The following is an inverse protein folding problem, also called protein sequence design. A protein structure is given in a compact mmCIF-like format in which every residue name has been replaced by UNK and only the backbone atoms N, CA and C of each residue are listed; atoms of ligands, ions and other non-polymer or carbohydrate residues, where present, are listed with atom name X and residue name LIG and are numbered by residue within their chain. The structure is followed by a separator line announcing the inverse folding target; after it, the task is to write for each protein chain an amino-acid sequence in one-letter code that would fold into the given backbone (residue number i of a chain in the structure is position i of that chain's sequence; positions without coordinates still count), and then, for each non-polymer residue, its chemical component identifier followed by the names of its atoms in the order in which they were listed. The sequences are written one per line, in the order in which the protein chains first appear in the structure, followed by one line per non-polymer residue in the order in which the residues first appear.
data_IF_152963441525
#
_entry.id   IF_152963441525
#
_cell.length_a   1.000
_cell.length_b   1.000
_cell.length_c   1.000
_cell.angle_alpha   90.00
_cell.angle_beta   90.00
_cell.angle_gamma   90.00
#
_symmetry.space_group_name_H-M   'P 1'
#
loop_
_entity.id
_entity.type
_entity.pdbx_description
1 polymer ?
#
# COMPACT_ATOMS: atom_id res chain seq x y z
N UNK A 1 11.05 39.47 33.83
CA UNK A 1 12.13 38.05 33.36
C UNK A 1 11.01 36.75 32.84
N UNK A 2 10.98 36.73 31.62
CA UNK A 2 10.29 35.08 31.40
C UNK A 2 12.24 34.56 31.33
N UNK A 3 12.32 33.25 31.26
CA UNK A 3 12.46 32.05 31.39
C UNK A 3 13.19 31.46 30.43
N UNK A 4 14.77 31.32 29.98
CA UNK A 4 15.45 30.87 28.78
C UNK A 4 14.88 29.69 28.37
N UNK A 5 14.10 29.45 27.47
CA UNK A 5 13.91 28.01 26.76
C UNK A 5 15.19 27.54 25.85
N UNK A 6 15.68 27.05 26.81
CA UNK A 6 17.10 26.47 26.43
C UNK A 6 17.38 26.01 24.89
N UNK A 7 18.66 26.79 24.46
CA UNK A 7 18.74 26.27 22.98
C UNK A 7 19.32 24.81 22.82
N UNK A 8 19.20 24.12 23.98
CA UNK A 8 19.28 22.44 23.71
C UNK A 8 18.28 21.42 23.38
N UNK A 9 16.78 22.14 23.78
CA UNK A 9 15.74 21.78 23.38
C UNK A 9 14.86 21.78 22.10
N UNK A 10 15.54 22.83 21.17
CA UNK A 10 15.91 23.21 19.80
C UNK A 10 16.29 21.79 18.80
N UNK A 11 17.34 21.80 19.57
CA UNK A 11 18.25 20.91 18.69
C UNK A 11 18.47 19.67 18.96
N UNK A 12 17.41 19.03 20.26
CA UNK A 12 16.65 17.48 20.15
C UNK A 12 15.73 17.41 19.52
N UNK A 13 14.71 18.50 19.12
CA UNK A 13 13.37 18.72 18.44
C UNK A 13 13.80 18.46 17.20
N UNK A 14 14.90 18.61 16.80
CA UNK A 14 15.73 18.95 15.28
C UNK A 14 16.08 17.33 15.01
N UNK A 15 16.88 16.80 15.77
CA UNK A 15 17.75 15.76 15.27
C UNK A 15 16.51 14.43 15.96
N UNK A 16 15.62 14.79 16.77
CA UNK A 16 14.04 13.52 16.51
C UNK A 16 13.65 13.35 15.48
N UNK A 17 13.35 15.03 14.35
CA UNK A 17 12.81 15.26 13.51
C UNK A 17 13.40 14.55 12.25
N UNK A 18 14.84 14.64 12.36
CA UNK A 18 15.40 14.11 11.16
C UNK A 18 15.43 12.69 11.25
N UNK A 19 15.85 11.82 12.22
CA UNK A 19 15.82 10.57 12.17
C UNK A 19 14.22 10.20 12.32
N UNK A 20 13.03 10.44 12.47
CA UNK A 20 11.70 9.93 12.05
C UNK A 20 11.53 10.20 10.86
N UNK A 21 11.92 11.05 9.97
CA UNK A 21 12.07 11.53 8.49
C UNK A 21 13.21 10.36 8.01
N UNK A 22 14.28 10.07 8.41
CA UNK A 22 15.22 9.32 7.96
C UNK A 22 14.77 7.51 8.01
N UNK A 23 14.36 6.99 8.82
CA UNK A 23 13.15 6.13 9.15
C UNK A 23 12.21 5.93 8.24
N UNK A 24 11.03 6.79 7.87
CA UNK A 24 10.39 6.89 7.01
C UNK A 24 10.77 6.38 5.86
N UNK A 25 11.86 7.44 5.43
CA UNK A 25 12.56 6.81 3.69
C UNK A 25 12.84 5.49 3.88
N UNK A 26 13.73 4.77 4.81
CA UNK A 26 14.32 3.86 4.83
C UNK A 26 12.94 2.80 4.79
N UNK A 27 12.16 3.15 5.38
CA UNK A 27 10.91 2.17 5.38
C UNK A 27 9.92 2.12 3.89
N UNK A 28 9.79 3.19 3.11
CA UNK A 28 9.50 3.21 2.30
C UNK A 28 10.17 2.72 0.94
N UNK A 29 11.76 3.04 1.25
CA UNK A 29 12.82 2.57 -0.07
C UNK A 29 12.59 0.67 0.20
N UNK A 30 11.98 -0.16 1.83
CA UNK A 30 12.24 -1.17 1.89
C UNK A 30 10.56 -1.75 1.11
N UNK A 31 10.25 -1.16 1.64
CA UNK A 31 8.48 -1.39 0.68
C UNK A 31 8.83 -1.68 -0.97
N UNK A 32 9.74 -0.48 -1.10
CA UNK A 32 9.94 -0.20 -3.05
C UNK A 32 10.27 -1.34 -3.83
N UNK A 33 11.42 -1.81 -2.88
CA UNK A 33 12.26 -3.09 -2.70
C UNK A 33 11.81 -4.62 -3.23
N UNK A 34 10.63 -4.19 -2.17
CA UNK A 34 9.75 -5.54 -1.87
C UNK A 34 8.88 -5.65 -3.16
N UNK A 35 8.63 -4.45 -3.55
CA UNK A 35 7.58 -4.65 -4.54
C UNK A 35 8.34 -4.91 -6.34
N UNK A 36 9.85 -4.41 -6.16
CA UNK A 36 10.81 -4.16 -7.31
C UNK A 36 10.98 -5.98 -7.32
N UNK A 37 11.49 -6.47 -6.15
CA UNK A 37 11.80 -8.09 -6.09
C UNK A 37 10.60 -9.08 -6.74
N UNK A 38 9.15 -8.73 -6.02
CA UNK A 38 7.86 -9.50 -6.78
C UNK A 38 7.41 -9.16 -8.28
N UNK A 39 8.01 -7.96 -8.83
CA UNK A 39 7.46 -7.52 -10.63
C UNK A 39 8.62 -8.56 -11.48
N UNK A 40 9.93 -8.69 -10.51
CA UNK A 40 10.93 -9.77 -11.34
C UNK A 40 10.64 -11.29 -11.21
N UNK A 41 10.60 -11.04 -10.03
CA UNK A 41 10.34 -13.21 -10.30
C UNK A 41 8.71 -13.21 -10.63
N UNK A 42 8.12 -12.40 -11.15
CA UNK A 42 6.47 -12.35 -11.63
C UNK A 42 6.99 -12.62 -13.22
N UNK A 43 8.04 -11.74 -13.41
CA UNK A 43 8.76 -11.83 -15.14
C UNK A 43 9.45 -12.81 -15.71
N UNK A 44 10.39 -13.27 -14.35
CA UNK A 44 11.55 -14.53 -14.97
C UNK A 44 10.78 -15.84 -14.44
N UNK A 45 9.04 -16.13 -13.64
CA UNK A 45 9.07 -16.96 -13.84
C UNK A 45 7.36 -17.22 -13.49
N UNK A 46 7.08 -17.80 -15.24
CA UNK A 46 5.33 -18.02 -15.12
C UNK A 46 4.63 -18.98 -14.38
N UNK A 47 5.54 -19.72 -13.87
CA UNK A 47 4.81 -20.75 -13.07
C UNK A 47 4.51 -20.07 -11.47
N UNK A 48 5.47 -19.28 -11.08
CA UNK A 48 5.59 -18.40 -9.77
C UNK A 48 4.71 -17.45 -9.71
N UNK A 49 4.44 -16.76 -11.19
CA UNK A 49 3.30 -15.89 -11.32
C UNK A 49 1.86 -16.53 -11.01
N UNK A 50 1.74 -17.19 -11.58
CA UNK A 50 0.40 -18.31 -11.79
C UNK A 50 0.16 -18.58 -10.35
N UNK A 51 0.54 -19.07 -9.58
CA UNK A 51 0.71 -19.29 -8.06
C UNK A 51 0.16 -18.01 -7.29
N UNK A 52 1.44 -17.20 -7.98
CA UNK A 52 0.78 -16.04 -6.71
C UNK A 52 -0.36 -14.85 -7.13
N UNK A 53 -1.21 -15.14 -8.43
CA UNK A 53 -1.73 -14.28 -8.95
C UNK A 53 -3.04 -15.45 -7.94
N UNK A 54 -2.91 -16.73 -7.43
CA UNK A 54 -4.21 -17.12 -5.93
C UNK A 54 -3.69 -16.63 -5.00
N UNK A 55 -2.70 -15.82 -4.50
CA UNK A 55 -2.16 -16.01 -3.04
C UNK A 55 -2.80 -15.43 -1.96
N UNK A 56 -4.30 -14.55 -2.65
CA UNK A 56 -5.22 -14.19 -1.71
C UNK A 56 -6.31 -14.49 -1.68
N UNK A 57 -6.67 -15.68 -2.19
CA UNK A 57 -7.97 -16.95 -2.52
C UNK A 57 -7.51 -18.03 -1.57
N UNK A 58 -6.81 -18.02 -0.89
CA UNK A 58 -6.73 -19.02 0.39
C UNK A 58 -6.27 -18.56 1.39
N UNK A 59 -6.27 -18.66 2.78
CA UNK A 59 -5.55 -17.77 3.72
C UNK A 59 -4.24 -18.47 4.02
N UNK A 60 -3.32 -19.66 3.13
CA UNK A 60 -2.14 -20.38 3.58
C UNK A 60 -1.49 -20.53 1.97
N UNK A 61 -1.26 -19.62 0.48
CA UNK A 61 -0.40 -19.41 0.08
C UNK A 61 0.77 -20.28 0.52
N UNK A 62 1.49 -20.82 1.15
CA UNK A 62 2.69 -21.42 1.44
C UNK A 62 3.70 -20.59 0.81
N UNK A 63 3.37 -20.57 -0.49
CA UNK A 63 4.53 -19.87 -1.41
C UNK A 63 4.44 -18.58 -1.83
N UNK A 64 3.94 -17.99 -1.38
CA UNK A 64 3.27 -16.31 -1.38
C UNK A 64 3.81 -16.03 0.01
N UNK A 65 3.42 -16.61 1.02
CA UNK A 65 4.26 -16.49 2.29
C UNK A 65 5.53 -16.74 2.06
N UNK A 66 6.40 -17.55 1.80
CA UNK A 66 7.77 -18.03 1.52
C UNK A 66 8.67 -17.05 1.31
N UNK A 67 7.77 -16.35 0.32
CA UNK A 67 8.30 -15.11 -0.53
C UNK A 67 8.90 -14.30 0.48
N UNK A 68 7.64 -13.45 1.00
CA UNK A 68 7.57 -12.54 2.23
C UNK A 68 8.63 -12.76 3.00
N UNK A 69 8.84 -13.88 3.87
CA UNK A 69 9.64 -14.46 4.59
C UNK A 69 11.25 -14.77 4.37
N UNK A 70 11.32 -15.65 3.05
CA UNK A 70 12.49 -15.12 2.34
C UNK A 70 13.31 -13.31 2.08
N UNK A 71 12.26 -12.24 1.93
CA UNK A 71 12.77 -11.37 2.38
C UNK A 71 13.28 -10.69 3.47
N UNK A 72 12.49 -11.23 4.63
CA UNK A 72 12.75 -10.95 5.66
C UNK A 72 11.91 -10.43 6.31
N UNK A 73 10.44 -10.61 5.85
CA UNK A 73 9.12 -9.71 6.96
C UNK A 73 9.13 -10.73 7.79
N UNK A 74 8.66 -10.50 8.76
CA UNK A 74 7.58 -11.18 9.97
C UNK A 74 6.35 -10.86 9.19
N UNK A 75 5.69 -12.14 9.24
CA UNK A 75 4.25 -12.17 8.98
C UNK A 75 3.25 -13.37 10.00
N UNK A 76 4.10 -13.03 11.47
CA UNK A 76 3.37 -13.29 12.21
C UNK A 76 1.75 -12.87 12.56
N UNK A 77 1.46 -11.72 12.33
CA UNK A 77 0.12 -11.15 12.26
C UNK A 77 -0.41 -11.36 11.22
N UNK A 78 -2.46 -11.87 10.91
CA UNK A 78 -3.09 -12.56 10.24
C UNK A 78 -3.29 -11.03 8.89
N UNK A 79 -3.22 -10.17 9.58
CA UNK A 79 -3.66 -9.08 8.21
C UNK A 79 -2.48 -8.75 7.86
N UNK A 80 -1.29 -8.41 8.58
CA UNK A 80 -0.01 -8.28 8.00
C UNK A 80 -0.02 -9.59 6.66
N UNK A 81 -0.13 -10.85 7.10
CA UNK A 81 -0.16 -11.74 5.90
C UNK A 81 -1.12 -11.27 4.60
N UNK A 82 -2.27 -11.18 5.04
CA UNK A 82 -3.63 -10.78 4.05
C UNK A 82 -3.19 -9.61 3.32
N UNK A 83 -2.44 -8.26 4.01
CA UNK A 83 -1.67 -7.60 3.20
C UNK A 83 -0.66 -7.37 2.31
N UNK A 84 0.20 -8.55 2.31
CA UNK A 84 1.57 -9.28 1.60
C UNK A 84 0.73 -9.98 0.60
N UNK A 85 -0.65 -10.85 0.72
CA UNK A 85 -1.31 -12.08 -0.11
C UNK A 85 -1.75 -10.83 -1.07
N UNK A 86 -2.92 -9.68 -0.69
CA UNK A 86 -3.04 -8.97 -1.39
C UNK A 86 -2.20 -8.19 -2.81
N UNK A 87 -1.34 -7.69 -2.27
CA UNK A 87 -0.20 -6.88 -2.89
C UNK A 87 0.10 -7.70 -4.03
N UNK A 88 1.03 -8.80 -3.52
CA UNK A 88 1.16 -9.92 -4.50
C UNK A 88 0.31 -10.34 -5.44
N UNK A 89 -0.84 -10.58 -5.10
CA UNK A 89 -1.28 -11.66 -6.12
C UNK A 89 -1.89 -10.15 -6.87
N UNK A 90 -1.77 -9.55 -6.47
CA UNK A 90 -2.32 -8.03 -7.71
C UNK A 90 -1.40 -8.01 -8.91
N UNK A 91 -0.19 -7.25 -8.27
CA UNK A 91 1.04 -7.66 -8.72
C UNK A 91 1.08 -8.45 -9.98
N UNK A 92 0.87 -10.15 -9.80
CA UNK A 92 1.03 -11.12 -10.22
C UNK A 92 -0.13 -10.76 -11.23
N UNK A 93 -2.02 -10.58 -11.15
CA UNK A 93 -2.66 -10.21 -12.22
C UNK A 93 -2.79 -9.03 -12.80
N UNK A 94 -1.96 -8.15 -12.39
CA UNK A 94 -1.60 -6.92 -13.48
C UNK A 94 -0.94 -7.18 -14.72
N UNK A 95 0.54 -7.95 -14.12
CA UNK A 95 1.40 -7.73 -14.59
C UNK A 95 2.56 -6.78 -15.18
N UNK A 96 2.25 -5.62 -14.32
CA UNK A 96 2.89 -4.65 -14.33
C UNK A 96 4.23 -4.56 -14.64
N UNK A 97 4.84 -3.96 -14.92
CA UNK A 97 6.51 -3.61 -15.45
C UNK A 97 7.36 -3.36 -14.48
N UNK A 98 6.91 -2.37 -13.74
CA UNK A 98 7.14 -1.15 -12.57
C UNK A 98 6.53 -0.68 -11.94
N UNK A 99 6.91 -0.20 -10.49
CA UNK A 99 5.85 -0.15 -9.29
C UNK A 99 5.25 1.15 -9.84
N UNK A 100 3.73 1.52 -10.09
CA UNK A 100 3.11 3.20 -10.01
C UNK A 100 3.41 3.96 -9.57
N UNK A 101 3.16 5.08 -10.47
CA UNK A 101 3.08 6.60 -10.13
C UNK A 101 1.89 6.82 -8.50
N UNK A 102 0.63 6.04 -9.23
CA UNK A 102 -0.58 6.98 -8.29
C UNK A 102 -0.79 6.14 -7.00
N UNK A 103 -1.25 6.96 -6.01
CA UNK A 103 -1.92 6.68 -5.07
C UNK A 103 -3.15 5.83 -5.03
N UNK A 104 -3.85 5.13 -3.90
CA UNK A 104 -4.91 4.65 -4.24
C UNK A 104 -6.31 6.24 -4.99
N UNK A 105 -5.79 6.99 -4.12
CA UNK A 105 -6.80 8.03 -4.86
C UNK A 105 -6.75 8.23 -5.95
N UNK A 106 -5.54 8.52 -6.58
CA UNK A 106 -5.28 9.12 -7.77
C UNK A 106 -5.21 7.80 -8.62
N UNK A 107 -5.46 7.02 -8.78
CA UNK A 107 -6.23 5.52 -9.42
C UNK A 107 -7.15 5.91 -9.62
N UNK A 108 -7.63 6.08 -8.15
CA UNK A 108 -9.50 6.06 -8.63
C UNK A 108 -9.47 7.35 -9.68
N UNK A 109 -9.10 8.48 -9.42
CA UNK A 109 -9.65 9.29 -10.31
C UNK A 109 -8.99 9.35 -11.70
N UNK A 110 -7.84 8.73 -11.65
CA UNK A 110 -7.35 8.63 -13.13
C UNK A 110 -8.72 7.83 -13.82
N UNK A 111 -8.62 5.95 -13.53
CA UNK A 111 -9.79 5.71 -13.91
C UNK A 111 -10.87 6.38 -14.40
N UNK A 112 -11.55 7.01 -13.56
CA UNK A 112 -12.32 7.82 -13.87
C UNK A 112 -12.71 8.96 -15.13
N UNK A 113 -11.41 9.75 -14.86
CA UNK A 113 -10.98 10.16 -16.14
C UNK A 113 -11.04 9.52 -17.28
N UNK A 114 -10.14 8.35 -16.99
CA UNK A 114 -10.13 7.44 -18.47
C UNK A 114 -11.47 6.72 -19.38
N UNK A 115 -12.52 7.11 -18.01
CA UNK A 115 -13.85 6.24 -18.39
C UNK A 115 -14.40 4.73 -18.17
N UNK A 116 -12.85 4.43 -17.39
CA UNK A 116 -13.39 3.04 -16.74
C UNK A 116 -14.05 2.73 -15.68
N UNK A 117 -14.34 3.45 -15.13
CA UNK A 117 -15.73 3.71 -14.37
C UNK A 117 -16.05 5.01 -14.08
N UNK A 118 -17.90 4.83 -13.90
CA UNK A 118 -18.55 6.16 -14.25
C UNK A 118 -18.26 7.07 -12.88
N UNK A 119 -18.25 8.60 -12.79
CA UNK A 119 -17.41 9.16 -11.63
C UNK A 119 -18.63 8.94 -10.34
N UNK A 120 -19.96 8.78 -10.35
CA UNK A 120 -20.69 7.87 -8.81
C UNK A 120 -20.24 6.55 -8.84
N UNK A 121 -19.46 5.60 -9.46
CA UNK A 121 -18.86 4.70 -9.00
C UNK A 121 -17.61 4.51 -8.89
N UNK A 122 -16.47 5.86 -8.79
CA UNK A 122 -15.42 6.30 -8.55
C UNK A 122 -15.59 6.23 -7.17
N UNK A 123 -16.47 7.33 -6.74
CA UNK A 123 -16.93 8.14 -5.71
C UNK A 123 -17.57 7.06 -4.67
N UNK A 124 -18.09 6.30 -4.52
CA UNK A 124 -18.43 5.42 -4.31
C UNK A 124 -17.96 4.38 -3.56
N UNK A 125 -16.65 3.91 -4.26
CA UNK A 125 -15.34 2.81 -3.56
C UNK A 125 -14.65 3.69 -2.64
N UNK A 126 -14.28 5.12 -3.06
CA UNK A 126 -14.05 5.58 -1.95
C UNK A 126 -14.00 5.86 -0.93
N UNK A 127 -14.93 6.87 -0.99
CA UNK A 127 -16.16 6.80 0.22
C UNK A 127 -15.97 5.80 1.16
N UNK A 128 -16.53 4.74 0.62
CA UNK A 128 -16.43 3.23 1.48
C UNK A 128 -15.24 2.98 1.71
N UNK A 129 -13.71 3.10 1.49
CA UNK A 129 -12.56 2.92 1.67
C UNK A 129 -12.59 3.74 3.10
N UNK A 130 -12.89 5.11 2.81
CA UNK A 130 -12.44 6.30 3.49
C UNK A 130 -13.46 6.31 4.59
N UNK A 131 -14.29 5.25 5.04
CA UNK A 131 -15.36 4.83 5.86
C UNK A 131 -14.46 3.84 6.85
N UNK A 132 -13.71 2.98 6.25
CA UNK A 132 -12.96 1.75 6.86
C UNK A 132 -12.47 2.28 8.17
N UNK A 133 -12.78 1.98 9.70
CA UNK A 133 -12.15 1.85 10.95
C UNK A 133 -10.61 0.67 10.96
N UNK A 134 -10.88 0.15 10.42
CA UNK A 134 -9.57 -1.23 10.41
C UNK A 134 -9.08 -1.47 8.87
N UNK A 135 -7.90 -2.05 9.13
CA UNK A 135 -7.10 -2.78 8.31
C UNK A 135 -7.90 -3.79 7.41
N UNK A 136 -8.74 -4.81 8.23
CA UNK A 136 -9.45 -5.70 8.44
C UNK A 136 -10.59 -5.31 7.08
N UNK A 137 -11.15 -4.38 7.36
CA UNK A 137 -12.51 -3.66 6.48
C UNK A 137 -11.23 -3.10 5.60
N UNK A 138 -10.93 -2.21 5.51
CA UNK A 138 -9.80 -1.74 4.01
C UNK A 138 -9.63 -2.89 3.05
N UNK A 139 -9.14 -4.26 3.49
CA UNK A 139 -8.59 -5.14 2.98
C UNK A 139 -10.13 -6.04 2.42
N UNK A 140 -11.15 -6.05 3.27
CA UNK A 140 -12.47 -6.36 2.40
C UNK A 140 -13.20 -5.37 1.50
N UNK A 141 -12.83 -4.42 1.52
CA UNK A 141 -13.22 -3.34 0.63
C UNK A 141 -12.43 -3.14 -0.89
N UNK A 142 -11.10 -3.62 -0.09
CA UNK A 142 -10.12 -3.32 -1.41
C UNK A 142 -10.12 -4.56 -2.44
N UNK A 143 -10.11 -5.71 -1.71
CA UNK A 143 -10.55 -7.00 -2.30
C UNK A 143 -11.73 -6.83 -3.54
N UNK A 144 -12.35 -6.28 -3.27
CA UNK A 144 -13.66 -6.81 -4.11
C UNK A 144 -13.35 -5.51 -5.37
N UNK A 145 -12.67 -4.08 -5.40
CA UNK A 145 -12.52 -3.10 -6.21
C UNK A 145 -10.81 -3.67 -6.91
N UNK A 146 -10.05 -4.47 -6.16
CA UNK A 146 -8.52 -4.76 -7.38
C UNK A 146 -8.83 -5.35 -8.33
N UNK A 147 -9.84 -6.06 -9.12
CA UNK A 147 -10.14 -6.36 -10.40
C UNK A 147 -10.25 -4.98 -11.32
N UNK A 148 -10.40 -3.76 -11.19
CA UNK A 148 -10.23 -2.66 -12.04
C UNK A 148 -9.66 -1.86 -11.90
N UNK A 149 -8.80 -2.26 -10.55
CA UNK A 149 -7.60 -1.10 -10.78
C UNK A 149 -6.46 -2.15 -11.07
N UNK A 150 -6.47 -3.30 -11.16
CA UNK A 150 -4.91 -4.11 -11.42
C UNK A 150 -5.36 -4.40 -13.18
N UNK A 151 -6.29 -3.74 -13.61
CA UNK A 151 -6.29 -3.55 -15.40
C UNK A 151 -6.50 -2.56 -16.12
N UNK A 152 -6.21 -1.71 -15.26
CA UNK A 152 -6.67 -0.02 -15.81
C UNK A 152 -5.99 0.81 -15.24
N UNK A 153 -5.15 0.58 -13.90
CA UNK A 153 -4.77 1.46 -12.81
C UNK A 153 -3.17 2.09 -13.27
N UNK A 154 -1.95 2.77 -13.04
CA UNK A 154 -1.19 2.74 -12.65
C UNK A 154 -0.71 3.23 -10.77
N UNK A 155 -1.36 2.33 -10.18
CA UNK A 155 -0.89 1.71 -8.63
C UNK A 155 0.22 1.70 -8.75
N UNK A 156 0.62 2.79 -7.29
CA UNK A 156 1.92 2.53 -6.92
C UNK A 156 1.62 1.64 -5.39
N UNK A 157 2.22 0.44 -6.02
CA UNK A 157 1.89 -0.48 -5.02
C UNK A 157 2.78 -0.10 -3.45
N UNK A 158 4.02 -0.29 -3.39
CA UNK A 158 4.91 0.50 -2.50
C UNK A 158 3.97 1.17 -1.21
N UNK A 159 3.76 2.48 -1.72
CA UNK A 159 2.56 3.37 -1.20
C UNK A 159 1.80 2.60 -0.49
N UNK A 160 0.68 2.00 -1.69
CA UNK A 160 -0.48 1.03 -0.88
C UNK A 160 0.12 -0.19 0.38
N UNK A 161 0.94 -0.87 -0.08
CA UNK A 161 1.77 -1.64 0.85
C UNK A 161 2.02 -0.76 2.45
N UNK A 162 2.73 0.11 2.21
CA UNK A 162 2.81 1.53 3.24
C UNK A 162 1.62 1.56 3.79
N UNK A 163 0.52 2.38 3.35
CA UNK A 163 -0.52 2.62 3.71
C UNK A 163 -1.23 1.51 4.52
N UNK A 164 -1.37 0.88 3.85
CA UNK A 164 -1.85 -1.25 4.54
C UNK A 164 -1.58 -1.48 6.30
N UNK A 165 0.14 -1.40 6.05
CA UNK A 165 0.70 -1.47 6.97
C UNK A 165 0.77 -0.87 8.29
N UNK A 166 -0.05 0.63 7.73
CA UNK A 166 0.29 1.88 8.97
C UNK A 166 -1.54 1.52 9.31
N UNK A 167 -2.79 1.42 8.69
CA UNK A 167 -3.66 1.71 8.72
C UNK A 167 -4.24 1.43 10.18
N UNK A 168 -3.88 0.95 10.81
CA UNK A 168 -4.60 0.65 12.36
C UNK A 168 -3.29 1.33 13.54
N UNK A 169 -3.03 2.47 12.82
CA UNK A 169 -2.00 3.29 14.09
C UNK A 169 -2.66 4.48 13.73
N UNK A 170 -1.94 5.41 14.27
CA UNK A 170 -2.56 6.68 15.00
C UNK A 170 -2.23 7.40 13.07
N UNK A 171 -2.00 6.81 12.16
CA UNK A 171 -1.99 7.40 10.60
C UNK A 171 -2.83 7.16 9.89
N UNK A 172 -4.18 6.51 10.32
CA UNK A 172 -4.99 6.25 9.83
C UNK A 172 -6.05 7.45 9.28
N UNK A 173 -6.03 8.51 10.12
CA UNK A 173 -6.46 9.37 9.46
C UNK A 173 -5.85 10.62 8.35
N UNK A 174 -4.23 10.58 8.33
CA UNK A 174 -3.31 11.08 7.68
C UNK A 174 -3.71 9.86 5.95
N UNK A 175 -3.64 8.98 6.44
CA UNK A 175 -3.45 8.29 4.99
C UNK A 175 -4.56 8.26 4.20
N UNK A 176 -5.89 8.18 5.38
CA UNK A 176 -7.32 8.92 4.19
C UNK A 176 -7.47 10.04 3.53
N UNK A 177 -6.70 10.99 4.50
CA UNK A 177 -6.74 12.88 3.87
C UNK A 177 -6.27 12.59 2.66
N UNK A 178 -4.58 11.76 2.71
CA UNK A 178 -4.09 11.48 1.62
C UNK A 178 -5.15 11.19 0.41
N UNK A 179 -5.47 10.18 0.27
CA UNK A 179 -6.33 9.22 -0.60
C UNK A 179 -7.22 10.10 -0.97
N UNK A 180 -8.02 10.70 -0.20
CA UNK A 180 -8.92 11.78 -0.38
C UNK A 180 -8.49 13.57 -1.02
N UNK A 181 -7.22 13.64 -0.92
CA UNK A 181 -6.93 14.58 -1.30
C UNK A 181 -6.66 14.67 -3.01
N UNK A 182 -5.85 13.40 -3.45
CA UNK A 182 -5.18 12.99 -4.28
C UNK A 182 -6.98 12.52 -5.77
N UNK A 183 -7.69 12.06 -4.92
CA UNK A 183 -9.00 11.70 -5.73
C UNK A 183 -9.73 13.00 -6.02
N UNK A 184 -9.58 14.17 -5.85
CA UNK A 184 -10.53 15.50 -5.59
C UNK A 184 -9.53 16.70 -6.21
N UNK A 185 -8.22 16.51 -5.72
CA UNK A 185 -7.55 17.49 -6.54
C UNK A 185 -7.40 17.18 -8.15
#
# INVERSE_FOLDING_TARGET
MPEGYSSSDRSMGQIQTRFLVQQRERIISMNANFIKYIIKICKEDKGTRAELRRADKGANSWRGLSIVVSFGENIINKDKRMIYSLIISSIARSGIDSDGGSTLGGAFKKLKANGNISNNSAELRLRRLLSCRSTSEVLRVLQKSMSILESNSDIKYSALLHDLLNFDTDRQEQIKTVWAQDFYK
#
